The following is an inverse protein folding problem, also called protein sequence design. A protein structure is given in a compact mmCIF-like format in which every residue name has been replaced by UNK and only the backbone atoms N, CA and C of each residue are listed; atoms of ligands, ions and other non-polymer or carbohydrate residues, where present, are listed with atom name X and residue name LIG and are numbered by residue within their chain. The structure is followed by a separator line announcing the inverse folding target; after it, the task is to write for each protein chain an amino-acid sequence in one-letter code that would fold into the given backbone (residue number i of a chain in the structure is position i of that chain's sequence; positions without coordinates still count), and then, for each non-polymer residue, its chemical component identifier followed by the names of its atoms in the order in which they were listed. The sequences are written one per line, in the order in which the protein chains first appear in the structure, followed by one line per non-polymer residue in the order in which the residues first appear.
data_IF_791923601592
#
_entry.id   IF_791923601592
#
_cell.length_a   1.000
_cell.length_b   1.000
_cell.length_c   1.000
_cell.angle_alpha   90.00
_cell.angle_beta   90.00
_cell.angle_gamma   90.00
#
_symmetry.space_group_name_H-M   'P 1'
#
loop_
_entity.id
_entity.type
_entity.pdbx_description
1 polymer ?
#
# COMPACT_ATOMS: atom_id res chain seq x y z
N UNK A 1 -29.39 3.74 6.39
CA UNK A 1 -28.06 3.77 6.78
C UNK A 1 -27.64 4.59 7.47
N UNK A 2 -27.79 5.74 7.60
CA UNK A 2 -27.24 7.17 8.32
C UNK A 2 -26.97 6.35 9.91
N UNK A 3 -28.32 5.52 10.70
CA UNK A 3 -28.12 4.96 11.96
C UNK A 3 -27.13 3.56 12.04
N UNK A 4 -26.80 3.03 10.54
CA UNK A 4 -25.77 2.03 10.95
C UNK A 4 -24.34 3.13 11.15
N UNK A 5 -24.07 3.63 10.14
CA UNK A 5 -23.05 4.69 10.02
C UNK A 5 -22.34 5.20 11.34
N UNK A 6 -23.62 5.69 12.22
CA UNK A 6 -23.31 6.12 13.62
C UNK A 6 -22.92 4.98 14.57
N UNK A 7 -23.13 3.62 14.38
CA UNK A 7 -23.34 2.90 15.54
C UNK A 7 -21.58 2.82 15.06
N UNK A 8 -21.53 2.45 13.64
CA UNK A 8 -19.97 2.09 13.09
C UNK A 8 -18.80 3.05 13.89
N UNK A 9 -19.42 3.84 13.53
CA UNK A 9 -18.50 5.22 13.97
C UNK A 9 -18.25 5.04 15.94
N UNK A 10 -19.52 4.68 15.96
CA UNK A 10 -19.10 4.89 17.99
C UNK A 10 -18.37 3.89 18.15
N UNK A 11 -18.60 2.62 17.73
CA UNK A 11 -17.69 1.25 17.87
C UNK A 11 -15.71 1.51 17.46
N UNK A 12 -15.69 2.37 16.46
CA UNK A 12 -14.39 2.56 16.29
C UNK A 12 -13.53 3.56 17.52
N UNK A 13 -14.42 4.79 17.73
CA UNK A 13 -14.39 5.49 18.52
C UNK A 13 -13.88 4.81 19.96
N UNK A 14 -14.51 3.91 20.62
CA UNK A 14 -14.49 3.13 21.39
C UNK A 14 -13.46 2.30 21.52
N UNK A 15 -13.42 1.46 20.49
CA UNK A 15 -12.27 0.28 20.47
C UNK A 15 -11.42 0.31 19.47
N UNK A 16 -11.23 1.43 18.08
CA UNK A 16 -10.06 1.72 17.75
C UNK A 16 -9.08 2.23 18.33
N UNK A 17 -7.96 1.93 17.57
CA UNK A 17 -6.60 2.36 17.87
C UNK A 17 -6.60 3.55 17.05
N UNK A 18 -5.40 4.07 17.54
CA UNK A 18 -4.65 5.60 16.87
C UNK A 18 -4.80 5.53 15.91
N UNK A 19 -4.66 4.69 14.74
CA UNK A 19 -4.83 4.70 12.80
C UNK A 19 -6.19 4.57 12.41
N UNK A 20 -7.04 3.77 13.46
CA UNK A 20 -8.40 3.51 13.47
C UNK A 20 -9.16 4.56 13.43
N UNK A 21 -9.03 5.41 14.58
CA UNK A 21 -9.73 6.89 14.76
C UNK A 21 -9.13 7.46 13.56
N UNK A 22 -7.78 7.95 13.28
CA UNK A 22 -7.81 8.84 12.54
C UNK A 22 -8.43 8.78 11.48
N UNK A 23 -8.51 7.01 10.71
CA UNK A 23 -8.81 6.86 9.75
C UNK A 23 -10.22 7.30 9.60
N UNK A 24 -11.55 7.24 10.78
CA UNK A 24 -12.50 7.80 10.85
C UNK A 24 -12.55 9.42 10.60
N UNK A 25 -11.86 9.89 11.73
CA UNK A 25 -11.69 11.20 11.77
C UNK A 25 -11.46 11.80 9.71
N UNK A 26 -10.84 11.25 9.30
CA UNK A 26 -10.30 11.53 7.58
C UNK A 26 -11.81 11.44 6.70
N UNK A 27 -12.42 9.88 7.20
CA UNK A 27 -13.61 9.62 6.33
C UNK A 27 -14.65 10.24 6.40
N UNK A 28 -14.63 10.96 8.03
CA UNK A 28 -16.07 11.25 8.34
C UNK A 28 -16.04 13.37 7.86
N UNK A 29 -14.97 13.64 8.07
CA UNK A 29 -14.90 15.32 8.18
C UNK A 29 -13.40 15.77 7.45
N UNK A 30 -12.56 14.94 6.53
CA UNK A 30 -11.49 15.25 5.84
C UNK A 30 -10.85 15.94 6.81
N UNK A 31 -10.96 14.91 7.79
CA UNK A 31 -9.57 15.88 9.37
C UNK A 31 -8.11 15.63 8.75
N UNK A 32 -7.55 16.16 8.61
CA UNK A 32 -5.85 16.16 8.53
C UNK A 32 -5.43 15.20 9.49
N UNK A 33 -4.49 14.34 9.46
CA UNK A 33 -3.98 13.46 10.54
C UNK A 33 -2.48 13.49 11.43
N UNK A 34 -2.89 13.60 12.31
CA UNK A 34 -1.14 14.22 12.94
C UNK A 34 -0.06 13.70 12.76
N UNK A 35 0.64 14.59 12.23
CA UNK A 35 2.23 14.71 11.33
C UNK A 35 2.74 13.28 11.85
N UNK A 36 2.98 13.74 13.47
CA UNK A 36 3.49 12.33 14.19
C UNK A 36 3.12 10.91 13.75
N UNK A 37 1.75 10.26 13.78
CA UNK A 37 0.90 9.04 13.09
C UNK A 37 1.78 8.86 11.74
N UNK A 38 1.71 9.92 11.15
CA UNK A 38 2.28 9.93 9.27
C UNK A 38 3.83 9.47 9.79
N UNK A 39 4.40 10.23 10.15
CA UNK A 39 5.90 9.88 10.52
C UNK A 39 5.84 8.21 10.68
N UNK A 40 4.69 7.88 12.16
CA UNK A 40 5.10 6.46 12.73
C UNK A 40 5.02 5.73 11.38
N UNK A 41 3.59 6.00 10.69
CA UNK A 41 3.41 4.97 9.56
C UNK A 41 4.31 4.58 8.64
N UNK A 42 5.27 5.42 8.67
CA UNK A 42 6.12 5.45 7.50
C UNK A 42 7.57 5.36 8.18
N UNK A 43 7.62 4.59 8.89
CA UNK A 43 8.51 4.09 10.28
C UNK A 43 9.32 3.13 9.35
N UNK A 44 10.35 2.60 8.88
CA UNK A 44 11.08 1.54 9.09
C UNK A 44 11.16 1.12 7.41
N UNK A 45 10.83 2.58 6.64
CA UNK A 45 11.29 2.19 5.73
C UNK A 45 12.74 1.80 5.12
N UNK A 46 13.12 1.22 3.78
CA UNK A 46 14.55 0.60 3.74
C UNK A 46 14.92 1.88 2.92
N UNK A 47 16.22 1.32 2.82
CA UNK A 47 17.11 2.36 1.83
C UNK A 47 16.90 2.29 0.41
N UNK A 48 16.16 1.16 0.03
CA UNK A 48 15.47 1.18 -1.40
C UNK A 48 14.01 1.85 -1.47
N UNK A 49 13.79 2.77 -0.45
CA UNK A 49 12.45 3.24 -0.29
C UNK A 49 11.39 2.06 0.35
N UNK A 50 11.45 0.82 0.20
CA UNK A 50 10.29 -0.44 0.11
C UNK A 50 10.22 -0.69 1.35
N UNK A 51 9.32 -1.64 2.12
CA UNK A 51 9.20 -1.79 3.24
C UNK A 51 9.41 -3.05 3.52
N UNK A 52 9.33 -3.84 4.51
CA UNK A 52 9.74 -5.00 5.11
C UNK A 52 8.02 -5.72 5.46
N UNK A 53 7.93 -6.96 4.64
CA UNK A 53 6.78 -7.53 5.13
C UNK A 53 7.31 -8.52 6.38
N UNK A 54 6.21 -9.24 7.35
CA UNK A 54 6.66 -9.76 8.37
C UNK A 54 6.60 -10.76 8.71
N UNK A 55 6.96 -11.67 7.36
CA UNK A 55 7.35 -13.06 6.69
C UNK A 55 8.47 -12.88 6.11
N UNK A 56 8.94 -11.78 5.72
CA UNK A 56 10.73 -11.51 5.19
C UNK A 56 11.61 -9.98 5.95
N UNK A 57 11.40 -10.36 7.26
CA UNK A 57 11.95 -8.86 7.85
C UNK A 57 13.16 -8.17 6.85
N UNK A 58 13.79 -9.28 6.42
CA UNK A 58 15.16 -8.80 5.91
C UNK A 58 15.20 -7.99 4.40
N UNK A 59 14.02 -8.26 3.71
CA UNK A 59 13.76 -7.66 2.44
C UNK A 59 12.93 -6.90 2.34
N UNK A 60 13.04 -6.20 1.18
CA UNK A 60 11.83 -4.64 0.62
C UNK A 60 10.91 -5.86 -0.17
N UNK A 61 9.11 -5.46 0.00
CA UNK A 61 8.10 -6.54 -0.53
C UNK A 61 7.45 -5.76 -1.50
N UNK A 62 7.22 -5.73 -2.23
CA UNK A 62 5.75 -5.34 -3.25
C UNK A 62 4.34 -5.09 -2.35
N UNK A 63 4.41 -6.07 -1.96
CA UNK A 63 2.95 -6.65 -1.20
C UNK A 63 2.97 -5.45 0.00
N UNK A 64 3.94 -5.65 0.97
CA UNK A 64 4.44 -4.68 2.29
C UNK A 64 4.38 -3.15 1.89
N UNK A 65 4.86 -2.73 0.77
CA UNK A 65 5.22 -2.08 0.33
C UNK A 65 3.94 -1.03 0.38
N UNK A 66 3.02 -1.73 -0.95
CA UNK A 66 1.63 -1.11 -1.11
C UNK A 66 0.69 -1.15 -0.15
N UNK A 67 0.70 -1.88 0.88
CA UNK A 67 0.03 -2.09 2.45
C UNK A 67 0.47 -0.82 2.91
N UNK A 68 2.22 -0.49 2.97
CA UNK A 68 2.16 0.52 3.55
C UNK A 68 1.34 2.22 2.97
N UNK A 69 1.62 2.28 1.64
CA UNK A 69 0.78 3.25 1.42
C UNK A 69 -0.39 3.21 1.25
N UNK A 70 -1.48 2.16 1.36
CA UNK A 70 -2.66 2.06 1.48
C UNK A 70 -2.95 2.65 2.83
N UNK A 71 -2.31 2.53 4.09
CA UNK A 71 -2.53 2.89 5.13
C UNK A 71 -2.29 4.51 5.42
N UNK A 72 -1.44 4.90 4.36
CA UNK A 72 -1.10 6.47 4.33
C UNK A 72 -2.23 7.04 3.70
N UNK A 73 -2.61 6.80 2.23
CA UNK A 73 -4.11 6.99 1.62
C UNK A 73 -4.98 7.56 2.66
N UNK A 74 -5.64 5.87 3.39
CA UNK A 74 -6.73 5.61 4.06
C UNK A 74 -6.86 6.88 5.41
N UNK A 75 -5.61 7.76 5.50
CA UNK A 75 -5.36 8.89 6.49
C UNK A 75 -5.38 10.32 5.84
N UNK A 76 -5.83 10.40 4.11
CA UNK A 76 -5.72 11.55 3.85
C UNK A 76 -3.71 11.89 2.94
N UNK A 77 -2.99 11.05 3.72
CA UNK A 77 -1.78 11.31 3.15
C UNK A 77 -1.18 11.00 1.97
N UNK A 78 -0.13 11.69 1.56
CA UNK A 78 0.12 11.17 0.16
C UNK A 78 1.52 11.90 -0.55
N UNK A 79 1.43 12.17 -1.49
CA UNK A 79 2.96 12.27 -2.45
C UNK A 79 4.17 13.68 -1.63
N UNK A 80 3.40 14.01 -0.67
CA UNK A 80 3.57 15.52 0.20
C UNK A 80 4.82 14.48 0.89
N UNK A 81 4.63 13.13 1.49
CA UNK A 81 5.74 13.04 2.01
C UNK A 81 6.76 12.38 1.54
N UNK A 82 8.16 12.69 1.24
CA UNK A 82 9.47 12.03 0.70
C UNK A 82 9.16 10.69 1.07
N UNK A 83 8.66 10.16 1.85
CA UNK A 83 8.75 8.73 2.35
C UNK A 83 7.90 8.13 1.01
N UNK A 84 6.70 8.64 0.95
CA UNK A 84 5.81 8.17 -0.43
C UNK A 84 6.40 8.43 -1.71
N UNK A 85 7.14 9.33 -1.72
CA UNK A 85 8.02 9.40 -3.07
C UNK A 85 8.88 8.24 -3.47
N UNK A 86 9.84 7.92 -2.68
CA UNK A 86 10.61 6.57 -2.75
C UNK A 86 10.11 5.27 -2.65
N UNK A 87 8.69 5.49 -1.65
CA UNK A 87 8.03 3.76 -1.83
C UNK A 87 7.46 3.77 -3.44
N UNK A 88 6.88 4.88 -4.47
CA UNK A 88 6.38 4.86 -5.07
C UNK A 88 7.55 4.54 -6.56
N UNK A 89 8.99 5.48 -6.30
CA UNK A 89 9.99 4.93 -7.18
C UNK A 89 10.70 3.57 -6.51
N UNK A 90 10.29 3.02 -5.88
CA UNK A 90 10.48 1.37 -5.32
C UNK A 90 9.84 0.77 -6.20
N UNK A 91 8.33 1.30 -6.21
CA UNK A 91 7.64 0.46 -7.00
C UNK A 91 7.56 0.35 -8.84
N UNK A 92 7.83 1.72 -9.23
CA UNK A 92 8.58 1.63 -10.42
C UNK A 92 9.27 0.73 -10.64
N UNK A 93 10.83 1.08 -10.03
CA UNK A 93 11.67 0.54 -10.85
C UNK A 93 11.76 -1.78 -10.14
N UNK A 94 10.52 -2.07 -9.37
CA UNK A 94 10.20 -3.20 -9.20
C UNK A 94 8.75 -3.32 -10.04
N UNK A 95 8.57 -2.82 -11.11
CA UNK A 95 7.64 -3.11 -12.25
C UNK A 95 8.66 -3.95 -13.59
N UNK A 96 8.04 -5.33 -13.73
CA UNK A 96 9.18 -6.31 -14.55
C UNK A 96 8.75 -5.51 -15.77
N UNK A 97 9.56 -6.09 -16.91
CA UNK A 97 9.33 -5.37 -18.05
C UNK A 97 8.11 -5.72 -18.97
N UNK A 98 7.70 -6.79 -18.62
CA UNK A 98 6.23 -7.33 -19.34
C UNK A 98 4.81 -6.30 -18.39
N UNK A 99 4.99 -5.62 -17.86
CA UNK A 99 4.15 -4.68 -17.22
C UNK A 99 3.75 -4.88 -15.45
N UNK A 100 3.56 -5.76 -14.99
CA UNK A 100 3.45 -6.93 -14.14
C UNK A 100 4.29 -6.62 -13.04
N UNK A 101 3.71 -6.52 -11.94
CA UNK A 101 4.56 -6.85 -9.99
C UNK A 101 3.97 -8.19 -9.75
N UNK A 102 5.58 -8.47 -9.46
CA UNK A 102 5.25 -9.63 -8.26
C UNK A 102 6.54 -9.50 -7.57
N UNK A 103 6.91 -10.16 -5.87
CA UNK A 103 7.66 -10.89 -5.46
C UNK A 103 9.32 -10.92 -6.08
N UNK A 104 10.13 -10.98 -5.63
CA UNK A 104 11.48 -11.05 -6.16
C UNK A 104 11.56 -12.76 -5.50
N UNK A 105 12.36 -13.11 -6.89
CA UNK A 105 11.84 -15.01 -6.72
C UNK A 105 12.55 -15.42 -5.24
N UNK A 106 13.60 -14.19 -5.01
CA UNK A 106 14.48 -15.10 -3.74
C UNK A 106 13.79 -15.49 -2.53
N UNK A 107 12.16 -14.74 -3.10
CA UNK A 107 11.45 -14.64 -1.74
C UNK A 107 10.55 -15.96 -1.91
N UNK A 108 10.51 -16.77 -2.68
CA UNK A 108 9.64 -17.91 -3.32
C UNK A 108 8.76 -18.86 -1.96
N UNK A 109 10.04 -19.31 -1.17
CA UNK A 109 10.34 -19.97 -0.26
C UNK A 109 9.50 -19.29 0.97
N UNK A 110 9.76 -18.44 1.39
CA UNK A 110 8.98 -17.35 2.25
C UNK A 110 7.74 -16.69 2.43
N UNK A 111 7.34 -16.60 1.01
CA UNK A 111 6.28 -15.53 0.47
C UNK A 111 5.23 -16.71 0.68
N UNK A 112 4.49 -16.02 1.48
CA UNK A 112 2.70 -16.18 1.44
C UNK A 112 1.67 -16.38 0.37
N UNK A 113 0.70 -17.30 -0.16
CA UNK A 113 0.07 -17.36 -1.49
C UNK A 113 -0.28 -16.55 -2.15
N UNK A 114 -0.77 -15.49 -1.44
CA UNK A 114 -1.31 -14.64 -2.17
C UNK A 114 -0.07 -13.50 -2.74
N UNK A 115 1.44 -13.76 -2.21
CA UNK A 115 2.66 -12.64 -2.71
C UNK A 115 3.61 -13.80 -3.43
N UNK A 116 3.19 -15.16 -3.67
CA UNK A 116 4.06 -15.88 -4.07
C UNK A 116 4.40 -15.30 -5.47
N UNK A 117 5.70 -15.42 -5.61
CA UNK A 117 6.46 -15.26 -7.29
C UNK A 117 6.59 -16.48 -7.91
N UNK A 118 6.13 -16.24 -8.92
CA UNK A 118 5.32 -16.83 -10.44
C UNK A 118 3.92 -17.65 -10.51
N UNK A 119 3.35 -17.45 -9.07
CA UNK A 119 1.80 -17.76 -9.23
C UNK A 119 0.93 -16.94 -9.81
N UNK A 120 -0.16 -17.26 -10.58
CA UNK A 120 -0.73 -16.13 -11.57
C UNK A 120 -1.42 -15.32 -10.69
N UNK A 121 -2.38 -16.20 -9.78
CA UNK A 121 -3.65 -15.05 -8.87
C UNK A 121 -2.49 -14.02 -7.89
N UNK A 122 -1.37 -14.70 -7.29
CA UNK A 122 -0.51 -13.59 -6.74
C UNK A 122 -0.19 -12.89 -7.77
N UNK A 123 0.03 -12.52 -8.82
CA UNK A 123 0.63 -11.63 -9.90
C UNK A 123 -0.49 -10.78 -10.36
N UNK A 124 -1.47 -11.37 -10.36
CA UNK A 124 -2.72 -10.29 -10.56
C UNK A 124 -3.13 -9.75 -9.74
N UNK A 125 -3.28 -10.12 -8.64
CA UNK A 125 -3.12 -8.90 -6.86
C UNK A 125 -2.44 -8.32 -6.99
N UNK A 126 -0.91 -8.61 -6.75
CA UNK A 126 -0.34 -7.41 -6.96
C UNK A 126 0.16 -6.51 -7.89
N UNK A 127 -0.22 -6.54 -9.17
CA UNK A 127 -0.24 -6.17 -10.16
C UNK A 127 -1.54 -4.93 -10.22
N UNK A 128 -2.48 -5.45 -10.30
CA UNK A 128 -4.19 -4.66 -9.71
C UNK A 128 -3.78 -3.73 -8.50
N UNK A 129 -3.14 -4.30 -7.43
CA UNK A 129 -3.27 -3.46 -6.21
C UNK A 129 -2.28 -2.60 -6.51
N UNK A 130 -0.81 -2.66 -6.86
CA UNK A 130 -0.10 -1.23 -7.16
C UNK A 130 -0.15 -0.51 -8.29
N UNK A 131 -1.14 -1.25 -9.43
CA UNK A 131 -1.14 0.28 -9.83
C UNK A 131 -2.50 1.18 -9.75
N UNK A 132 -3.51 0.40 -8.40
CA UNK A 132 -4.75 0.91 -8.01
C UNK A 132 -3.82 2.14 -7.21
N UNK A 133 -3.14 1.81 -6.03
CA UNK A 133 -2.55 2.11 -5.35
C UNK A 133 -1.58 3.73 -6.19
N UNK A 134 -0.55 3.72 -6.86
CA UNK A 134 0.06 4.17 -7.91
C UNK A 134 -0.92 5.04 -8.48
N UNK A 135 -1.93 4.67 -9.16
CA UNK A 135 -3.00 6.13 -9.69
C UNK A 135 -3.94 6.69 -8.77
N UNK A 136 -3.92 6.14 -7.25
CA UNK A 136 -4.53 6.91 -6.20
C UNK A 136 -3.78 7.93 -5.92
N UNK A 137 -2.29 7.62 -5.73
CA UNK A 137 -1.16 9.05 -5.13
C UNK A 137 -0.69 9.44 -6.51
N UNK A 138 -1.68 9.77 -7.68
CA UNK A 138 -1.32 10.41 -9.14
C UNK A 138 0.09 9.31 -9.44
N UNK A 139 0.81 8.86 -9.51
CA UNK A 139 1.88 8.31 -10.14
C UNK A 139 1.36 7.33 -11.37
N UNK A 140 1.44 8.24 -12.27
CA UNK A 140 0.89 7.36 -13.98
C UNK A 140 1.61 6.41 -14.76
N UNK A 141 2.79 6.60 -14.12
CA UNK A 141 4.18 6.14 -15.34
C UNK A 141 4.40 5.02 -15.86
N UNK A 142 3.33 4.12 -15.12
CA UNK A 142 3.73 2.35 -15.06
C UNK A 142 2.37 1.65 -15.91
N UNK A 143 0.99 2.80 -15.70
CA UNK A 143 -0.14 2.11 -15.58
C UNK A 143 -0.29 1.53 -16.82
N UNK A 144 0.13 1.99 -17.78
CA UNK A 144 -0.47 1.75 -19.36
C UNK A 144 0.31 0.23 -19.51
N UNK A 145 1.56 -0.40 -19.15
CA UNK A 145 2.36 -1.49 -19.00
C UNK A 145 0.86 -2.55 -18.15
N UNK A 146 0.98 -2.15 -17.28
CA UNK A 146 -0.18 -2.69 -15.97
C UNK A 146 -1.14 -3.50 -16.92
N UNK A 147 -2.25 -2.46 -17.14
CA UNK A 147 -3.21 -2.25 -17.96
C UNK A 147 -2.97 -3.61 -19.10
N UNK A 148 -2.16 -3.02 -20.21
CA UNK A 148 -1.82 -4.08 -21.23
C UNK A 148 -1.56 -5.85 -20.62
N UNK A 149 -0.48 -5.45 -19.44
CA UNK A 149 -0.37 -6.93 -18.87
C UNK A 149 -1.78 -7.50 -18.19
N UNK A 150 -3.04 -7.04 -17.73
CA UNK A 150 -3.61 -7.50 -17.41
C UNK A 150 -5.44 -7.71 -18.21
N UNK A 151 -4.71 -7.32 -19.42
CA UNK A 151 -6.19 -7.28 -20.06
C UNK A 151 -6.07 -8.96 -20.93
N UNK A 152 -4.73 -9.36 -20.83
CA UNK A 152 -4.37 -10.41 -21.82
C UNK A 152 -5.22 -11.96 -20.63
#
# INVERSE_FOLDING_TARGET
MADAVARAAAFVRAQGDALAQARLAWLLAGQPVPDALLTELLAGQRADGGYAPFWAPASSSVDATCYRLAQVLQVGGGLERPEVGRATEFLHYRQAPGGFWQEAETLAELAPPWAAPGDLAATLYLTANTSFLLASLGATAELNRAAAWLAQ
#
